data_IF_173314005850
#
_entry.id   IF_173314005850
#
_cell.length_a   1.000
_cell.length_b   1.000
_cell.length_c   1.000
_cell.angle_alpha   90.00
_cell.angle_beta   90.00
_cell.angle_gamma   90.00
#
_symmetry.space_group_name_H-M   'P 1'
#
loop_
_entity.id
_entity.type
_entity.pdbx_description
1 polymer ?
#
# COMPACT_ATOMS: atom_id res chain seq x y z
N UNK A 1 15.13 -35.40 -22.21
CA UNK A 1 14.93 -33.95 -22.49
C UNK A 1 13.85 -33.31 -21.68
N UNK A 2 14.79 -33.24 -20.44
CA UNK A 2 13.91 -32.12 -19.78
C UNK A 2 13.80 -30.80 -19.88
N UNK A 3 12.18 -30.57 -20.05
CA UNK A 3 11.94 -28.85 -20.78
C UNK A 3 12.10 -27.92 -19.29
N UNK A 4 13.27 -27.18 -19.36
CA UNK A 4 13.40 -26.00 -18.70
C UNK A 4 11.95 -25.33 -18.70
N UNK A 5 11.30 -25.12 -17.44
CA UNK A 5 10.23 -24.67 -17.27
C UNK A 5 10.96 -23.13 -17.28
N UNK A 6 11.21 -22.08 -18.10
CA UNK A 6 11.20 -20.77 -18.04
C UNK A 6 10.61 -20.50 -17.02
N UNK A 7 11.01 -19.41 -16.12
CA UNK A 7 10.33 -18.78 -14.87
C UNK A 7 10.16 -17.28 -15.63
N UNK A 8 8.88 -17.79 -16.36
CA UNK A 8 8.35 -16.47 -16.55
C UNK A 8 8.28 -15.52 -15.48
N UNK A 9 8.93 -13.94 -15.26
CA UNK A 9 8.17 -13.64 -14.28
C UNK A 9 6.66 -13.27 -14.59
N UNK A 10 6.12 -12.34 -13.46
CA UNK A 10 4.66 -11.55 -13.05
C UNK A 10 4.90 -10.65 -14.77
N UNK A 11 5.90 -9.80 -14.96
CA UNK A 11 5.63 -8.85 -15.96
C UNK A 11 6.75 -9.00 -16.77
N UNK A 12 6.31 -9.14 -17.88
CA UNK A 12 7.41 -8.87 -18.93
C UNK A 12 8.08 -7.59 -19.29
N UNK A 13 8.94 -7.41 -20.09
CA UNK A 13 10.02 -6.41 -20.10
C UNK A 13 8.81 -5.12 -21.24
N UNK A 14 8.24 -5.44 -22.01
CA UNK A 14 6.98 -4.71 -22.01
C UNK A 14 6.15 -4.22 -21.23
N UNK A 15 5.25 -5.30 -20.30
CA UNK A 15 4.66 -4.67 -19.51
C UNK A 15 5.18 -3.91 -18.33
N UNK A 16 6.38 -3.78 -18.07
CA UNK A 16 7.25 -3.37 -17.39
C UNK A 16 7.52 -2.11 -16.78
N UNK A 17 7.37 -1.45 -18.33
CA UNK A 17 7.17 0.03 -18.89
C UNK A 17 6.11 0.31 -17.92
N UNK A 18 4.97 -0.21 -18.31
CA UNK A 18 4.10 0.35 -17.83
C UNK A 18 3.50 0.32 -16.73
N UNK A 19 3.74 -0.73 -15.89
CA UNK A 19 3.57 -0.92 -14.83
C UNK A 19 4.68 0.00 -13.60
N UNK A 20 5.33 0.21 -14.10
CA UNK A 20 6.50 1.58 -13.60
C UNK A 20 6.13 2.95 -13.74
N UNK A 21 5.50 3.33 -15.17
CA UNK A 21 4.21 4.05 -14.89
C UNK A 21 3.25 4.01 -14.26
N UNK A 22 2.07 3.18 -13.77
CA UNK A 22 1.60 2.98 -13.12
C UNK A 22 1.62 3.02 -11.64
N UNK A 23 2.71 2.71 -11.24
CA UNK A 23 3.28 3.01 -9.92
C UNK A 23 3.72 4.01 -10.07
N UNK A 24 4.00 4.82 -10.69
CA UNK A 24 4.75 6.27 -10.63
C UNK A 24 3.46 7.31 -10.69
N UNK A 25 2.39 7.13 -11.61
CA UNK A 25 0.95 7.92 -10.92
C UNK A 25 0.33 7.58 -9.61
N UNK A 26 0.39 6.40 -9.14
CA UNK A 26 0.11 5.58 -7.92
C UNK A 26 0.43 6.63 -6.81
N UNK A 27 1.78 6.51 -6.84
CA UNK A 27 2.60 6.89 -5.67
C UNK A 27 2.28 8.76 -5.81
N UNK A 28 2.36 9.62 -6.96
CA UNK A 28 1.97 10.77 -7.38
C UNK A 28 0.36 11.11 -7.14
N UNK A 29 -0.43 10.43 -7.08
CA UNK A 29 -2.11 10.47 -6.84
C UNK A 29 -2.02 9.93 -5.65
N UNK A 30 -1.24 9.10 -4.71
CA UNK A 30 -1.73 9.09 -3.20
C UNK A 30 -1.06 10.26 -2.36
N UNK A 31 0.39 10.72 -2.95
CA UNK A 31 0.90 11.37 -2.27
C UNK A 31 -0.16 12.90 -2.64
N UNK A 32 -0.68 13.65 -3.84
CA UNK A 32 -1.38 14.72 -3.48
C UNK A 32 -3.38 14.41 -3.28
N UNK A 33 -3.43 13.66 -2.96
CA UNK A 33 -4.81 13.11 -1.97
C UNK A 33 -4.34 13.73 -0.74
N UNK A 34 -3.21 12.65 -0.22
CA UNK A 34 -2.70 12.83 1.51
C UNK A 34 -2.70 14.71 1.41
N UNK A 35 -1.89 14.97 0.74
CA UNK A 35 -1.80 16.62 0.74
C UNK A 35 -2.78 17.45 1.21
N UNK A 36 -3.80 16.82 0.40
CA UNK A 36 -4.96 17.64 -0.23
C UNK A 36 -6.13 17.70 1.09
N UNK A 37 -5.78 16.53 1.92
CA UNK A 37 -6.53 15.86 3.27
C UNK A 37 -6.13 16.64 4.32
N UNK A 38 -4.89 16.40 4.63
CA UNK A 38 -3.91 16.67 5.68
C UNK A 38 -3.31 18.22 5.90
N UNK A 39 -3.45 18.77 4.35
CA UNK A 39 -2.78 20.21 4.50
C UNK A 39 -1.85 20.35 4.35
N UNK A 40 -0.97 19.35 4.54
CA UNK A 40 0.59 19.20 4.49
C UNK A 40 1.25 18.99 3.31
N UNK A 41 2.63 18.96 2.87
CA UNK A 41 2.96 18.79 1.21
C UNK A 41 3.81 17.46 1.97
N UNK A 42 2.64 16.48 1.22
CA UNK A 42 3.47 15.01 1.27
C UNK A 42 3.85 14.56 -0.23
N UNK A 43 5.17 14.19 -0.19
CA UNK A 43 5.29 13.46 -1.47
C UNK A 43 6.02 12.18 -1.26
N UNK A 44 5.49 11.30 -2.49
CA UNK A 44 5.85 9.85 -2.31
C UNK A 44 6.78 9.72 -3.64
N UNK A 45 8.00 9.41 -3.68
CA UNK A 45 8.86 9.43 -4.25
C UNK A 45 10.01 8.04 -4.84
N UNK A 46 10.52 7.98 -5.44
CA UNK A 46 11.86 6.88 -5.81
C UNK A 46 11.12 5.66 -5.27
N UNK A 47 10.15 5.14 -5.71
CA UNK A 47 9.88 3.45 -5.88
C UNK A 47 10.85 2.58 -6.38
N UNK A 48 11.66 1.82 -5.44
CA UNK A 48 11.73 0.64 -6.23
C UNK A 48 11.30 -0.49 -6.67
N UNK A 49 10.92 -0.63 -7.31
CA UNK A 49 10.32 -2.34 -7.50
C UNK A 49 11.22 -3.66 -7.76
N UNK A 50 10.54 -4.26 -7.35
CA UNK A 50 11.24 -5.78 -7.37
C UNK A 50 9.97 -6.95 -7.45
N UNK A 51 10.66 -8.31 -7.48
CA UNK A 51 9.66 -9.11 -8.07
C UNK A 51 10.07 -10.32 -7.31
N UNK A 52 9.46 -10.86 -5.61
CA UNK A 52 9.52 -11.51 -5.04
C UNK A 52 8.37 -12.10 -4.52
N UNK A 53 8.90 -13.44 -3.70
CA UNK A 53 7.58 -13.93 -2.76
C UNK A 53 7.13 -13.18 -1.62
N UNK A 54 6.06 -13.23 -1.38
CA UNK A 54 5.64 -13.16 0.35
C UNK A 54 6.29 -13.23 0.96
N UNK A 55 6.68 -14.33 1.34
CA UNK A 55 7.82 -14.70 2.75
C UNK A 55 8.72 -14.18 2.30
N UNK A 56 9.74 -13.23 1.08
CA UNK A 56 10.70 -12.24 1.37
C UNK A 56 10.51 -10.79 1.76
N UNK A 57 9.08 -10.23 1.72
CA UNK A 57 9.21 -8.95 1.84
C UNK A 57 9.37 -8.91 3.50
N UNK A 58 10.67 -7.85 3.31
CA UNK A 58 11.39 -7.27 4.87
C UNK A 58 10.52 -6.35 5.14
N UNK A 59 9.81 -6.40 6.53
CA UNK A 59 9.61 -5.13 6.76
C UNK A 59 9.21 -4.76 8.56
N UNK A 60 10.79 -5.32 8.76
CA UNK A 60 11.11 -5.39 9.98
C UNK A 60 11.42 -3.84 10.94
N UNK A 61 12.16 -3.20 10.14
CA UNK A 61 12.36 -1.89 9.86
C UNK A 61 10.83 -0.64 10.37
N UNK A 62 10.00 -1.41 10.02
CA UNK A 62 8.89 -0.31 10.02
C UNK A 62 8.25 -0.93 11.19
N UNK A 63 8.35 -1.43 12.25
CA UNK A 63 7.55 -1.92 13.32
C UNK A 63 8.07 -1.09 14.16
N UNK A 64 6.55 -0.40 15.15
CA UNK A 64 5.61 -1.67 15.22
C UNK A 64 4.90 -1.00 13.64
N UNK A 65 3.55 -1.64 12.96
CA UNK A 65 3.46 -1.77 11.76
C UNK A 65 2.48 -1.63 11.28
N UNK A 66 1.41 -1.38 11.02
CA UNK A 66 -0.57 -1.18 10.34
C UNK A 66 -0.07 -1.26 8.80
N UNK A 67 -0.52 -2.21 8.49
CA UNK A 67 -0.67 -3.11 6.85
C UNK A 67 -2.74 -2.47 6.42
N UNK A 68 -2.45 -1.88 5.32
CA UNK A 68 -3.82 -1.33 4.69
C UNK A 68 -3.43 -2.56 3.50
N UNK A 69 -4.51 -3.15 3.40
CA UNK A 69 -4.85 -4.39 2.54
C UNK A 69 -6.11 -3.96 2.17
N UNK A 70 -6.06 -3.43 0.11
CA UNK A 70 -7.23 -3.35 -0.62
C UNK A 70 -7.22 -4.00 -1.32
N UNK A 71 -8.28 -4.52 -1.96
CA UNK A 71 -8.53 -5.53 -3.68
C UNK A 71 -9.14 -4.53 -4.59
N UNK A 72 -8.18 -5.18 -5.95
CA UNK A 72 -8.60 -4.44 -6.77
C UNK A 72 -9.98 -5.12 -7.65
N UNK A 73 -11.12 -4.80 -7.90
CA UNK A 73 -12.28 -5.80 -7.87
C UNK A 73 -12.68 -5.25 -9.68
N UNK A 74 -12.21 -4.65 -9.92
CA UNK A 74 -12.55 -4.37 -11.22
C UNK A 74 -11.52 -4.41 -12.14
N UNK A 75 -11.21 -4.48 -13.75
CA UNK A 75 -10.41 -4.05 -14.32
C UNK A 75 -8.85 -5.07 -14.48
N UNK A 76 -8.03 -4.82 -13.40
CA UNK A 76 -6.99 -5.57 -13.25
C UNK A 76 -7.58 -6.11 -11.94
N UNK A 77 -7.18 -7.47 -11.88
CA UNK A 77 -7.24 -8.16 -10.14
C UNK A 77 -5.92 -8.26 -9.49
N UNK A 78 -6.47 -8.28 -8.58
CA UNK A 78 -5.50 -8.46 -7.65
C UNK A 78 -5.55 -7.56 -6.14
N UNK A 79 -4.34 -8.21 -4.98
CA UNK A 79 -4.56 -7.47 -3.75
C UNK A 79 -4.03 -6.33 -3.88
N UNK A 80 -3.70 -5.15 -3.19
CA UNK A 80 -2.61 -4.10 -2.73
C UNK A 80 -2.32 -3.97 -1.35
N UNK A 81 -0.97 -3.89 -1.16
CA UNK A 81 -0.79 -3.82 0.64
C UNK A 81 -0.18 -2.86 0.62
N UNK A 82 -0.34 -1.84 1.53
CA UNK A 82 0.35 -0.33 1.87
C UNK A 82 1.10 -0.71 3.36
N UNK A 83 2.73 -1.03 3.58
CA UNK A 83 3.14 -1.21 4.73
C UNK A 83 3.22 0.10 5.48
N UNK A 84 2.66 0.95 6.66
CA UNK A 84 3.65 1.71 7.01
C UNK A 84 3.91 1.70 8.76
N UNK A 85 4.62 2.48 8.80
CA UNK A 85 4.88 2.27 10.46
C UNK A 85 3.65 3.25 11.49
N UNK A 86 3.32 2.60 12.49
CA UNK A 86 2.37 3.15 13.33
C UNK A 86 2.49 4.34 13.81
N UNK A 87 3.47 4.99 13.81
CA UNK A 87 3.99 6.18 14.61
C UNK A 87 3.80 7.02 13.10
N UNK A 88 3.89 6.96 11.74
CA UNK A 88 3.52 7.70 11.21
C UNK A 88 1.90 8.06 10.71
N UNK A 89 1.25 6.51 10.64
CA UNK A 89 -0.25 6.66 10.56
C UNK A 89 -0.57 7.68 11.70
N UNK A 90 -0.08 7.47 13.25
CA UNK A 90 -0.55 8.35 14.11
C UNK A 90 -0.12 10.21 14.17
N UNK A 91 1.03 9.91 13.23
CA UNK A 91 1.58 11.84 12.47
C UNK A 91 0.18 11.89 11.84
N UNK A 92 -0.14 11.04 10.67
CA UNK A 92 -1.37 11.58 9.73
C UNK A 92 -1.99 12.06 10.37
N UNK A 93 -2.72 11.05 11.77
CA UNK A 93 -4.17 11.31 12.62
C UNK A 93 -3.71 12.51 13.37
N UNK A 94 -2.78 12.78 13.66
CA UNK A 94 -2.33 14.31 14.40
C UNK A 94 -2.23 15.54 13.40
N UNK A 95 -2.12 15.45 12.28
CA UNK A 95 -2.45 16.61 11.41
C UNK A 95 -3.64 16.87 11.10
N UNK A 96 -4.35 15.62 10.54
CA UNK A 96 -5.80 15.34 10.37
C UNK A 96 -6.69 16.13 11.73
N UNK A 97 -6.28 15.80 12.44
CA UNK A 97 -7.72 16.76 13.71
C UNK A 97 -6.50 18.13 14.53
N UNK A 98 -5.61 18.67 13.55
CA UNK A 98 -4.97 19.93 14.10
C UNK A 98 -4.03 19.73 15.45
N UNK A 99 -3.52 18.64 15.77
CA UNK A 99 -2.98 18.27 16.85
C UNK A 99 -1.29 18.32 16.32
N UNK A 100 -0.52 19.44 16.93
CA UNK A 100 0.70 19.74 16.60
C UNK A 100 1.45 19.47 17.52
N UNK A 101 1.24 17.84 18.28
CA UNK A 101 2.39 17.01 18.70
C UNK A 101 3.23 15.97 18.04
N UNK A 102 4.24 15.68 18.80
CA UNK A 102 5.07 14.47 18.81
C UNK A 102 4.13 13.38 18.80
N UNK A 103 4.43 11.94 17.27
CA UNK A 103 4.12 11.01 17.72
C UNK A 103 4.18 9.99 19.31
N UNK A 104 3.49 10.05 19.72
CA UNK A 104 3.10 9.07 20.98
C UNK A 104 3.78 8.09 20.97
N UNK A 105 5.06 7.40 21.90
CA UNK A 105 4.80 5.51 22.01
C UNK A 105 3.78 5.18 22.53
N UNK A 106 3.57 5.44 23.18
CA UNK A 106 1.97 4.81 23.94
C UNK A 106 0.92 4.81 23.15
N UNK A 107 0.66 5.58 22.06
CA UNK A 107 -0.39 5.88 21.41
C UNK A 107 -0.96 4.63 20.93
N UNK A 108 -2.55 4.18 21.44
CA UNK A 108 -3.33 3.16 21.43
C UNK A 108 -4.14 3.46 20.09
N UNK A 109 -4.09 2.53 18.58
CA UNK A 109 -5.31 2.77 17.84
C UNK A 109 -6.92 2.06 18.17
N UNK A 110 -7.49 2.97 19.36
CA UNK A 110 -8.59 2.37 19.34
C UNK A 110 -9.44 2.12 18.33
N UNK A 111 -11.00 2.32 18.14
CA UNK A 111 -12.07 2.39 17.06
C UNK A 111 -11.84 3.67 16.76
N UNK A 112 -11.99 4.54 17.31
CA UNK A 112 -12.16 6.07 16.63
C UNK A 112 -10.65 6.47 15.72
N UNK A 113 -9.39 5.91 16.41
CA UNK A 113 -8.22 5.74 15.60
C UNK A 113 -8.13 5.43 14.43
N UNK A 114 -8.53 4.17 14.65
CA UNK A 114 -8.67 2.83 13.08
C UNK A 114 -9.76 3.39 12.27
N UNK A 115 -10.55 3.83 12.72
CA UNK A 115 -12.31 4.16 11.65
C UNK A 115 -11.65 5.47 10.94
N UNK A 116 -10.89 6.39 11.92
CA UNK A 116 -10.27 7.89 11.31
C UNK A 116 -9.17 7.19 10.22
N UNK A 117 -7.94 6.40 10.49
CA UNK A 117 -6.85 5.81 9.42
C UNK A 117 -7.33 5.26 8.71
N UNK A 118 -8.88 4.53 8.45
CA UNK A 118 -9.41 3.75 7.38
C UNK A 118 -9.74 4.84 6.47
N UNK A 119 -10.64 5.64 6.76
CA UNK A 119 -11.61 6.78 6.02
C UNK A 119 -10.18 7.45 5.15
N UNK A 120 -9.21 8.13 6.13
CA UNK A 120 -7.34 8.38 5.22
C UNK A 120 -7.16 7.68 3.96
N UNK A 121 -7.56 6.55 4.48
CA UNK A 121 -6.37 5.44 3.62
C UNK A 121 -7.32 4.84 2.26
N UNK A 122 -8.64 4.65 2.76
CA UNK A 122 -9.64 4.61 1.37
C UNK A 122 -9.55 5.77 0.49
N UNK A 123 -9.75 7.22 0.93
CA UNK A 123 -9.71 8.09 -0.47
C UNK A 123 -8.30 8.57 -0.43
N UNK A 124 -7.27 8.43 -0.34
CA UNK A 124 -6.20 7.88 -1.01
C UNK A 124 -5.31 6.50 -1.95
N UNK A 125 -6.21 5.50 -1.74
CA UNK A 125 -6.04 4.43 -2.35
C UNK A 125 -7.50 5.02 -3.33
N UNK A 126 -8.42 5.18 -3.45
CA UNK A 126 -9.48 5.28 -4.34
C UNK A 126 -9.13 6.43 -5.52
N UNK A 127 -8.41 7.52 -5.19
CA UNK A 127 -7.86 8.61 -6.04
C UNK A 127 -6.59 8.23 -6.79
N UNK A 128 -6.02 7.46 -6.32
CA UNK A 128 -4.35 6.70 -6.77
C UNK A 128 -5.14 5.89 -8.20
N UNK A 129 -6.20 4.64 -7.73
CA UNK A 129 -6.70 3.43 -8.20
C UNK A 129 -7.53 4.79 -9.51
N UNK A 130 -8.10 5.47 -9.29
CA UNK A 130 -8.82 6.20 -10.51
C UNK A 130 -8.12 6.96 -11.55
N UNK A 131 -6.69 7.19 -10.83
CA UNK A 131 -5.88 7.73 -11.87
C UNK A 131 -5.07 7.18 -12.83
N UNK A 132 -4.94 5.33 -11.82
CA UNK A 132 -4.70 4.70 -12.94
C UNK A 132 -5.57 4.06 -13.74
N UNK A 133 -6.97 4.29 -13.45
CA UNK A 133 -7.71 3.70 -14.95
C UNK A 133 -8.02 4.54 -15.77
N UNK A 134 -7.68 5.78 -15.51
CA UNK A 134 -7.54 7.08 -16.50
C UNK A 134 -6.46 6.58 -17.55
N UNK A 135 -5.34 6.42 -17.00
CA UNK A 135 -4.13 6.02 -17.73
C UNK A 135 -4.30 4.93 -18.64
N UNK A 136 -4.83 3.73 -18.22
CA UNK A 136 -5.16 2.36 -19.03
C UNK A 136 -6.23 2.63 -19.65
N UNK A 137 -7.14 3.65 -19.42
CA UNK A 137 -8.58 3.84 -20.48
C UNK A 137 -9.12 2.86 -20.32
N UNK A 138 -9.39 2.10 -18.31
CA UNK A 138 -10.55 1.02 -18.40
C UNK A 138 -11.04 1.41 -17.11
N UNK A 139 -11.96 0.73 -16.41
CA UNK A 139 -12.31 0.91 -14.89
C UNK A 139 -11.63 0.55 -14.66
N UNK A 140 -11.13 0.57 -13.11
CA UNK A 140 -10.70 -0.26 -11.67
C UNK A 140 -11.37 0.57 -11.03
N UNK A 141 -11.52 -0.16 -10.18
CA UNK A 141 -12.61 -0.31 -8.59
C UNK A 141 -11.76 -1.15 -7.66
N UNK A 142 -11.68 -0.51 -6.41
CA UNK A 142 -11.04 -1.22 -5.43
C UNK A 142 -12.30 -1.00 -4.09
N UNK A 143 -11.98 -2.20 -3.54
CA UNK A 143 -12.80 -2.24 -2.03
C UNK A 143 -12.36 -1.54 -1.44
N UNK A 144 -12.79 -1.33 -0.19
CA UNK A 144 -12.65 -0.50 1.07
C UNK A 144 -11.40 -1.30 2.14
N UNK A 145 -10.40 -0.02 2.35
CA UNK A 145 -9.00 -0.93 3.00
C UNK A 145 -9.60 -1.64 4.32
N UNK A 146 -8.93 -2.65 4.54
CA UNK A 146 -8.57 -3.15 6.05
C UNK A 146 -7.34 -2.94 6.64
N UNK A 147 -7.64 -2.52 7.53
CA UNK A 147 -6.25 -2.21 8.76
C UNK A 147 -6.10 -3.19 9.52
N UNK A 148 -4.77 -3.44 9.46
CA UNK A 148 -4.22 -4.69 10.34
C UNK A 148 -3.03 -4.49 10.84
N UNK A 149 -3.31 -3.95 12.22
CA UNK A 149 -2.22 -3.58 13.32
C UNK A 149 -1.07 -4.89 13.58
N UNK A 150 -0.05 -4.67 13.70
CA UNK A 150 0.95 -5.46 13.80
C UNK A 150 2.11 -5.17 14.90
N UNK A 151 2.66 -6.10 15.42
CA UNK A 151 3.82 -5.73 16.54
C UNK A 151 5.52 -6.06 16.08
N UNK A 152 4.90 -6.67 14.74
CA UNK A 152 6.30 -6.29 14.53
C UNK A 152 6.56 -7.92 14.18
N UNK A 153 5.83 -8.77 15.15
CA UNK A 153 6.56 -10.09 14.96
C UNK A 153 5.89 -11.43 14.55
N UNK A 154 4.88 -10.43 13.82
CA UNK A 154 3.33 -11.48 12.83
C UNK A 154 4.51 -11.90 11.20
N UNK A 155 4.46 -12.93 11.02
CA UNK A 155 4.64 -13.57 8.97
C UNK A 155 3.54 -12.19 8.32
N UNK A 156 3.83 -11.18 7.52
CA UNK A 156 3.19 -10.78 6.46
C UNK A 156 1.50 -11.57 5.95
N UNK A 157 2.44 -12.70 5.40
CA UNK A 157 1.91 -13.96 4.61
C UNK A 157 0.19 -13.96 5.29
N UNK A 158 0.34 -14.50 6.70
CA UNK A 158 -0.72 -14.98 7.19
C UNK A 158 -1.90 -13.39 8.09
N UNK A 159 -1.17 -12.34 7.88
CA UNK A 159 -1.31 -11.43 8.12
C UNK A 159 -2.65 -10.83 6.81
N UNK A 160 -1.61 -10.77 5.89
CA UNK A 160 -2.80 -10.31 4.45
C UNK A 160 -3.81 -11.29 4.04
N UNK A 161 -3.56 -12.73 4.57
CA UNK A 161 -3.85 -13.80 4.04
C UNK A 161 -3.66 -14.29 2.53
N UNK A 162 -2.42 -13.95 2.35
CA UNK A 162 -1.97 -14.71 1.00
C UNK A 162 -0.67 -15.68 1.51
N UNK A 163 -0.86 -16.55 0.09
CA UNK A 163 0.31 -17.81 0.69
C UNK A 163 1.75 -17.23 0.53
N UNK A 164 2.72 -17.90 1.64
CA UNK A 164 3.83 -17.22 1.35
C UNK A 164 4.83 -17.30 0.29
N UNK A 165 4.52 -18.40 -0.51
CA UNK A 165 5.01 -18.65 -1.51
C UNK A 165 4.58 -17.97 -3.06
N UNK A 166 3.40 -16.86 -2.85
CA UNK A 166 2.59 -16.10 -3.47
C UNK A 166 3.75 -15.22 -4.32
N UNK A 167 3.65 -14.93 -5.10
CA UNK A 167 4.68 -13.68 -6.04
C UNK A 167 3.84 -12.53 -5.71
N UNK A 168 4.36 -12.04 -5.78
CA UNK A 168 4.42 -10.04 -5.59
C UNK A 168 5.54 -9.14 -6.17
N UNK A 169 4.99 -8.05 -5.87
CA UNK A 169 5.53 -6.77 -6.83
C UNK A 169 5.53 -6.21 -5.49
N UNK A 170 7.18 -5.64 -4.86
CA UNK A 170 7.35 -4.89 -3.74
C UNK A 170 7.80 -2.85 -4.67
N UNK A 171 7.71 -2.19 -3.94
CA UNK A 171 7.43 -0.84 -4.05
C UNK A 171 8.02 -0.10 -3.20
#
# INVERSE_FOLDING_TARGET
MAKEVENQGIINMTDRQVFDELINLHAKAAGESLSSILKADIEISGPEISEITVKEVEYGILEPAIFVKSCLTSGVAGNMVIILRQRDMQAFLNELMGIDDLPDPDFEFDEVAMSAATELMNQMVHASVEVMAEYLGNTMESSDCQLILSDGRQNLSPAIGEAPESKTIVI
#
